data_IF_309979153301
#
_entry.id   IF_309979153301
#
_cell.length_a   1.000
_cell.length_b   1.000
_cell.length_c   1.000
_cell.angle_alpha   90.00
_cell.angle_beta   90.00
_cell.angle_gamma   90.00
#
_symmetry.space_group_name_H-M   'P 1'
#
loop_
_entity.id
_entity.type
_entity.pdbx_description
1 polymer ?
#
# COMPACT_ATOMS: atom_id res chain seq x y z
N UNK A 1 19.65 -12.52 -16.86
CA UNK A 1 20.01 -11.91 -15.48
C UNK A 1 19.72 -10.64 -15.08
N UNK A 2 19.22 -9.94 -14.45
CA UNK A 2 19.40 -8.33 -14.21
C UNK A 2 20.33 -8.86 -13.07
N UNK A 3 21.15 -7.74 -13.67
CA UNK A 3 22.48 -7.16 -13.36
C UNK A 3 22.47 -5.83 -12.11
N UNK A 4 21.86 -6.05 -11.10
CA UNK A 4 21.91 -5.18 -9.93
C UNK A 4 22.46 -4.39 -9.34
N UNK A 5 23.79 -4.96 -9.51
CA UNK A 5 24.99 -4.06 -8.89
C UNK A 5 25.15 -2.59 -10.46
N UNK A 6 24.97 -3.26 -11.34
CA UNK A 6 25.11 -2.17 -12.68
C UNK A 6 24.29 -1.12 -12.90
N UNK A 7 23.02 -1.54 -12.26
CA UNK A 7 21.78 -0.76 -11.77
C UNK A 7 21.81 0.20 -10.95
N UNK A 8 22.46 -0.19 -9.81
CA UNK A 8 22.96 0.07 -8.51
C UNK A 8 23.74 1.35 -8.68
N UNK A 9 24.93 0.89 -9.58
CA UNK A 9 26.02 2.13 -10.22
C UNK A 9 25.22 3.07 -11.07
N UNK A 10 24.00 3.73 -11.78
CA UNK A 10 23.37 4.40 -12.35
C UNK A 10 23.78 5.76 -11.79
N UNK A 11 23.58 6.72 -12.24
CA UNK A 11 23.55 8.00 -11.46
C UNK A 11 22.26 8.31 -10.70
N UNK A 12 21.10 7.74 -10.81
CA UNK A 12 19.73 7.63 -10.81
C UNK A 12 20.07 7.15 -8.84
N UNK A 13 20.71 5.86 -9.05
CA UNK A 13 20.44 4.96 -7.85
C UNK A 13 21.52 5.29 -6.23
N UNK A 14 22.66 5.83 -7.16
CA UNK A 14 24.07 6.80 -6.34
C UNK A 14 22.88 7.37 -5.82
N UNK A 15 22.42 8.91 -6.73
CA UNK A 15 21.99 9.93 -6.00
C UNK A 15 20.83 9.57 -4.67
N UNK A 16 19.90 8.39 -5.19
CA UNK A 16 18.62 7.72 -4.05
C UNK A 16 19.69 7.79 -3.11
N UNK A 17 20.81 6.46 -2.96
CA UNK A 17 21.10 5.86 -1.77
C UNK A 17 21.85 6.99 -0.97
N UNK A 18 22.60 7.75 -1.65
CA UNK A 18 23.40 9.09 -0.99
C UNK A 18 22.06 9.96 -0.32
N UNK A 19 20.98 10.48 -0.56
CA UNK A 19 20.15 10.88 -0.52
C UNK A 19 19.38 9.84 1.34
N UNK A 20 19.14 8.59 0.90
CA UNK A 20 18.80 7.77 1.77
C UNK A 20 19.52 7.97 3.12
N UNK A 21 20.66 7.58 2.61
CA UNK A 21 21.69 7.44 3.57
C UNK A 21 21.89 8.74 4.34
N UNK A 22 21.94 10.15 3.75
CA UNK A 22 22.05 11.21 4.52
C UNK A 22 21.10 11.30 6.09
N UNK A 23 19.52 10.74 4.80
CA UNK A 23 18.67 10.91 6.05
C UNK A 23 18.41 10.19 7.30
N UNK A 24 18.55 8.85 6.87
CA UNK A 24 19.16 7.86 8.11
C UNK A 24 20.25 8.03 8.76
N UNK A 25 21.05 9.08 8.30
CA UNK A 25 22.25 9.02 9.13
C UNK A 25 21.62 10.34 10.19
N UNK A 26 21.23 11.35 9.96
CA UNK A 26 20.65 12.67 10.31
C UNK A 26 19.62 11.71 11.03
N UNK A 27 18.91 10.94 11.07
CA UNK A 27 18.04 10.82 11.96
C UNK A 27 18.07 10.02 13.40
N UNK A 28 19.17 8.91 13.05
CA UNK A 28 20.07 7.99 13.89
C UNK A 28 20.78 8.90 14.61
N UNK A 29 21.30 9.58 14.52
CA UNK A 29 22.14 10.78 15.09
C UNK A 29 21.45 11.71 16.13
N UNK A 30 19.49 11.70 16.01
CA UNK A 30 18.61 12.84 16.48
C UNK A 30 18.93 11.05 17.76
N UNK A 31 18.09 10.03 17.29
CA UNK A 31 17.59 9.01 18.17
C UNK A 31 19.07 8.80 19.63
N UNK A 32 20.24 8.40 18.92
CA UNK A 32 21.71 8.76 20.01
C UNK A 32 21.53 9.75 20.33
N UNK A 33 20.92 11.08 20.45
CA UNK A 33 21.46 12.21 21.23
C UNK A 33 20.38 11.99 22.63
N UNK A 34 19.29 11.13 21.87
CA UNK A 34 18.41 11.29 23.11
C UNK A 34 18.49 9.36 23.77
N UNK A 35 19.01 8.65 23.36
CA UNK A 35 19.11 7.33 24.06
C UNK A 35 19.41 7.28 25.63
N UNK A 36 19.81 8.36 26.24
CA UNK A 36 19.58 8.07 27.81
C UNK A 36 17.98 8.48 28.14
N UNK A 37 17.25 8.32 27.60
CA UNK A 37 15.67 8.57 27.79
C UNK A 37 15.48 6.78 27.49
N UNK A 38 15.38 6.07 29.18
CA UNK A 38 14.93 4.68 29.13
C UNK A 38 13.58 4.37 28.63
N UNK A 39 12.65 5.37 29.15
CA UNK A 39 11.35 4.81 28.74
C UNK A 39 10.69 5.06 27.83
N UNK A 40 10.09 4.93 26.92
CA UNK A 40 10.16 4.59 25.37
C UNK A 40 8.66 5.76 25.41
N UNK A 41 7.77 5.68 25.95
CA UNK A 41 7.02 6.41 25.93
C UNK A 41 7.10 8.22 26.42
N UNK A 42 8.20 8.24 27.14
CA UNK A 42 8.78 9.43 27.11
C UNK A 42 9.97 9.86 26.01
N UNK A 43 10.26 8.95 25.73
CA UNK A 43 10.98 9.52 24.71
C UNK A 43 10.50 9.82 23.06
N UNK A 44 9.25 9.04 22.86
CA UNK A 44 8.10 9.57 22.14
C UNK A 44 7.56 11.03 22.37
N UNK A 45 7.38 11.11 23.49
CA UNK A 45 6.39 12.18 23.91
C UNK A 45 7.66 13.42 24.05
N UNK A 46 8.86 13.38 23.99
CA UNK A 46 9.75 14.43 24.06
C UNK A 46 10.08 14.69 22.77
N UNK A 47 10.17 13.52 21.69
CA UNK A 47 10.62 13.79 20.44
C UNK A 47 9.07 14.23 19.59
N UNK A 48 7.68 14.24 20.04
CA UNK A 48 6.93 14.83 19.15
C UNK A 48 6.46 16.19 19.97
N UNK A 49 7.77 16.60 20.32
CA UNK A 49 7.99 18.60 20.65
C UNK A 49 8.77 19.15 20.03
N UNK A 50 9.52 18.37 19.26
CA UNK A 50 10.47 18.85 18.08
C UNK A 50 9.98 18.48 16.99
N UNK A 51 10.52 19.52 16.04
CA UNK A 51 10.56 19.03 14.36
C UNK A 51 11.67 17.91 14.12
N UNK A 52 12.31 18.14 14.79
CA UNK A 52 13.36 17.53 14.54
C UNK A 52 13.08 15.43 15.13
N UNK A 53 12.53 15.66 16.16
CA UNK A 53 12.19 14.36 16.62
C UNK A 53 10.51 13.68 16.01
N UNK A 54 9.38 14.51 15.27
CA UNK A 54 8.90 14.24 14.82
C UNK A 54 9.24 14.00 13.70
N UNK A 55 10.35 14.52 12.67
CA UNK A 55 10.77 13.99 11.43
C UNK A 55 11.47 12.57 11.83
N UNK A 56 12.52 12.91 12.97
CA UNK A 56 12.75 11.31 13.24
C UNK A 56 11.72 10.24 13.27
N UNK A 57 11.07 9.97 13.61
CA UNK A 57 9.92 9.08 13.90
C UNK A 57 9.45 8.98 12.73
N UNK A 58 9.03 9.70 12.00
CA UNK A 58 8.58 9.78 10.52
C UNK A 58 9.59 8.80 10.05
N UNK A 59 10.88 9.14 9.50
CA UNK A 59 11.55 8.01 9.01
C UNK A 59 11.88 6.65 9.09
N UNK A 60 11.92 6.53 10.78
CA UNK A 60 12.02 5.27 11.15
C UNK A 60 10.37 4.26 10.91
N UNK A 61 9.51 5.14 10.95
CA UNK A 61 8.29 4.46 10.54
C UNK A 61 7.80 4.36 8.89
N UNK A 62 8.60 5.04 8.16
CA UNK A 62 8.62 4.80 6.55
C UNK A 62 9.41 3.81 6.40
N UNK A 63 10.48 3.47 7.21
CA UNK A 63 11.57 2.46 6.81
C UNK A 63 10.87 1.02 7.39
N UNK A 64 10.30 0.97 8.57
CA UNK A 64 9.40 0.20 9.02
C UNK A 64 8.71 -0.45 7.87
N UNK A 65 7.64 0.62 7.59
CA UNK A 65 6.44 0.35 6.47
C UNK A 65 7.16 -0.08 5.06
N UNK A 66 8.58 0.50 4.59
CA UNK A 66 8.97 -0.34 3.55
C UNK A 66 9.20 -1.74 3.34
N UNK A 67 9.75 -2.15 4.85
CA UNK A 67 10.40 -3.52 4.40
C UNK A 67 8.89 -4.48 4.90
N UNK A 68 7.89 -4.16 5.77
CA UNK A 68 6.65 -5.49 5.85
C UNK A 68 5.71 -4.88 5.45
N UNK A 69 4.89 -3.80 5.12
CA UNK A 69 3.81 -3.33 4.84
C UNK A 69 3.69 -3.26 3.23
N UNK A 70 4.91 -3.33 2.37
CA UNK A 70 4.81 -3.35 1.40
C UNK A 70 4.50 -5.13 0.70
N UNK A 71 4.78 -6.22 1.55
CA UNK A 71 4.83 -7.59 0.91
C UNK A 71 3.75 -8.00 1.94
N UNK A 72 3.44 -7.72 3.30
CA UNK A 72 2.48 -8.20 3.97
C UNK A 72 0.52 -7.82 3.71
N UNK A 73 0.29 -6.97 2.91
CA UNK A 73 -0.52 -6.77 2.83
C UNK A 73 -1.23 -6.65 1.13
N UNK A 74 -2.47 -7.30 1.21
CA UNK A 74 -3.45 -6.89 -0.24
C UNK A 74 -4.13 -6.32 -0.25
N UNK A 75 -3.93 -5.44 -1.52
CA UNK A 75 -5.72 -4.22 -1.93
C UNK A 75 -6.62 -4.65 -2.51
N UNK A 76 -7.78 -5.55 -2.68
CA UNK A 76 -9.09 -6.09 -3.13
C UNK A 76 -9.34 -4.98 -4.08
N UNK A 77 -9.14 -5.22 -5.07
CA UNK A 77 -9.63 -3.50 -6.37
C UNK A 77 -10.66 -4.07 -6.80
N UNK A 78 -10.84 -5.35 -7.34
CA UNK A 78 -12.13 -6.00 -8.01
C UNK A 78 -12.47 -6.80 -6.75
N UNK A 79 -13.99 -7.11 -6.27
CA UNK A 79 -14.33 -8.25 -6.23
C UNK A 79 -15.93 -8.31 -6.26
N UNK A 80 -16.13 -9.25 -6.75
CA UNK A 80 -17.84 -9.11 -6.85
C UNK A 80 -17.68 -10.97 -7.52
N UNK A 81 -19.18 -10.90 -7.71
CA UNK A 81 -19.62 -12.26 -8.46
C UNK A 81 -19.78 -11.74 -9.74
N UNK A 82 -19.80 -12.62 -10.71
CA UNK A 82 -20.22 -13.02 -12.08
C UNK A 82 -21.60 -13.28 -12.28
N UNK A 83 -22.11 -12.82 -13.02
CA UNK A 83 -23.97 -13.19 -13.56
C UNK A 83 -23.63 -14.59 -14.11
N UNK A 84 -24.88 -14.86 -13.27
CA UNK A 84 -25.91 -14.61 -12.76
C UNK A 84 -25.84 -14.70 -11.16
N UNK A 85 -24.55 -14.73 -10.58
CA UNK A 85 -24.35 -15.04 -8.76
C UNK A 85 -24.47 -13.54 -8.51
N UNK A 86 -24.19 -12.43 -8.91
CA UNK A 86 -24.03 -11.11 -8.59
C UNK A 86 -25.92 -11.17 -8.13
N UNK A 87 -26.70 -11.66 -8.11
CA UNK A 87 -27.76 -11.65 -7.81
C UNK A 87 -27.88 -12.55 -6.40
N UNK A 88 -27.20 -13.51 -6.41
CA UNK A 88 -27.53 -14.39 -5.31
C UNK A 88 -26.30 -14.22 -4.14
N UNK A 89 -25.94 -12.95 -3.61
CA UNK A 89 -24.89 -12.60 -2.63
C UNK A 89 -23.63 -13.43 -3.01
N UNK A 90 -23.03 -13.85 -4.29
CA UNK A 90 -22.36 -14.86 -4.79
C UNK A 90 -20.86 -13.73 -4.64
N UNK A 91 -20.97 -12.58 -4.61
CA UNK A 91 -20.22 -11.21 -4.24
C UNK A 91 -19.48 -11.45 -2.82
N UNK A 92 -20.48 -11.62 -1.78
CA UNK A 92 -20.02 -12.20 -0.52
C UNK A 92 -19.13 -13.12 0.18
N UNK A 93 -19.91 -13.96 -0.54
CA UNK A 93 -19.30 -15.54 -0.84
C UNK A 93 -17.74 -15.17 -1.34
N UNK A 94 -17.58 -14.46 -2.57
CA UNK A 94 -16.35 -14.23 -3.03
C UNK A 94 -15.50 -13.21 -1.82
N UNK A 95 -16.22 -12.67 -1.61
CA UNK A 95 -15.48 -11.65 -0.26
C UNK A 95 -15.55 -12.40 0.83
N UNK A 96 -15.85 -13.60 1.63
CA UNK A 96 -15.14 -14.78 2.60
C UNK A 96 -14.59 -15.13 2.10
N UNK A 97 -14.43 -15.82 0.54
CA UNK A 97 -13.25 -17.16 0.29
C UNK A 97 -11.63 -16.06 0.38
N UNK A 98 -11.89 -14.85 0.41
CA UNK A 98 -10.82 -14.15 -0.14
C UNK A 98 -9.94 -14.05 1.19
N UNK A 99 -10.72 -14.38 2.40
CA UNK A 99 -10.22 -14.76 3.76
C UNK A 99 -9.46 -16.27 4.01
N UNK A 100 -9.63 -17.15 3.22
CA UNK A 100 -9.48 -18.40 3.49
C UNK A 100 -8.27 -18.53 3.35
N UNK A 101 -7.58 -19.98 3.77
CA UNK A 101 -5.99 -20.34 3.97
C UNK A 101 -5.50 -20.48 2.08
N UNK A 102 -6.81 -20.94 1.86
CA UNK A 102 -6.54 -21.07 0.07
C UNK A 102 -5.68 -19.99 -0.24
N UNK A 103 -6.44 -18.85 -0.19
CA UNK A 103 -5.57 -17.39 -1.19
C UNK A 103 -4.82 -17.29 -0.18
N UNK A 104 -4.23 -17.13 1.10
CA UNK A 104 -3.12 -16.83 1.72
C UNK A 104 -1.93 -17.61 1.60
N UNK A 105 -2.40 -19.03 1.27
CA UNK A 105 -1.16 -19.77 0.92
C UNK A 105 -0.59 -19.43 -0.81
N UNK A 106 -1.97 -19.61 -1.51
CA UNK A 106 -1.38 -19.18 -2.99
C UNK A 106 -1.24 -18.11 -2.40
N UNK A 107 -1.41 -17.17 -2.26
CA UNK A 107 -0.40 -15.87 -2.35
C UNK A 107 1.10 -15.70 -1.84
N UNK A 108 1.52 -16.47 -0.84
CA UNK A 108 3.14 -17.10 -0.37
C UNK A 108 3.50 -17.90 -1.35
N UNK A 109 3.31 -19.13 -2.20
CA UNK A 109 3.73 -19.54 -3.29
C UNK A 109 3.91 -18.47 -4.14
N UNK A 110 3.17 -17.68 -5.08
CA UNK A 110 2.97 -16.88 -6.05
C UNK A 110 4.30 -15.73 -6.03
N UNK A 111 4.44 -15.15 -4.43
CA UNK A 111 5.42 -13.78 -4.12
C UNK A 111 6.85 -14.84 -3.49
N UNK A 112 6.59 -16.18 -3.04
CA UNK A 112 7.83 -17.33 -3.18
C UNK A 112 9.18 -16.55 -3.49
N UNK A 113 10.19 -16.38 -2.58
CA UNK A 113 11.66 -16.11 -3.33
C UNK A 113 11.03 -14.77 -4.22
N UNK A 114 10.19 -13.99 -4.89
CA UNK A 114 10.09 -12.78 -4.85
C UNK A 114 11.28 -11.42 -5.23
N UNK A 115 12.46 -10.85 -5.80
CA UNK A 115 13.21 -10.27 -5.98
C UNK A 115 12.48 -9.00 -5.92
N UNK A 116 12.89 -7.94 -5.07
CA UNK A 116 12.34 -6.95 -5.33
C UNK A 116 12.95 -5.72 -6.02
N UNK A 117 12.47 -5.56 -7.53
CA UNK A 117 13.23 -4.92 -8.44
C UNK A 117 13.93 -3.64 -8.38
N UNK A 118 12.87 -3.02 -7.41
CA UNK A 118 13.75 -1.62 -6.62
C UNK A 118 14.73 -1.91 -5.81
N UNK A 119 14.41 -2.66 -4.96
CA UNK A 119 14.81 -2.40 -3.54
C UNK A 119 16.19 -3.20 -3.81
N UNK A 120 16.39 -4.46 -4.80
CA UNK A 120 17.55 -4.88 -5.29
C UNK A 120 18.05 -4.00 -6.33
N UNK A 121 17.74 -2.99 -6.82
CA UNK A 121 18.52 -1.93 -7.67
C UNK A 121 19.05 -0.69 -6.47
N UNK A 122 18.37 -1.05 -5.65
CA UNK A 122 19.17 0.26 -4.54
C UNK A 122 19.88 -0.31 -4.05
N UNK A 123 20.07 -2.11 -3.59
CA UNK A 123 21.40 -2.48 -2.64
C UNK A 123 22.16 -2.84 -3.82
N UNK A 124 21.85 -3.72 -4.99
CA UNK A 124 22.87 -3.68 -5.93
C UNK A 124 23.12 -5.48 -5.83
N UNK A 125 22.25 -6.10 -5.12
CA UNK A 125 22.10 -7.30 -4.78
C UNK A 125 20.81 -7.99 -4.74
N UNK A 126 20.10 -9.15 -4.69
CA UNK A 126 18.90 -9.43 -4.62
C UNK A 126 18.08 -9.37 -3.35
N UNK A 127 16.97 -8.66 -2.99
CA UNK A 127 16.70 -8.35 -2.03
C UNK A 127 15.01 -8.79 -2.00
N UNK A 128 15.10 -10.40 -1.52
CA UNK A 128 13.49 -11.03 -1.36
C UNK A 128 12.88 -10.59 0.11
N UNK A 129 11.85 -10.35 0.56
CA UNK A 129 10.84 -9.58 1.12
C UNK A 129 9.87 -11.02 2.11
N UNK A 130 9.71 -10.77 2.90
CA UNK A 130 8.90 -11.80 3.54
C UNK A 130 7.50 -11.51 3.46
N UNK A 131 6.83 -12.56 2.51
CA UNK A 131 5.54 -12.37 1.78
C UNK A 131 4.24 -12.82 2.80
N UNK A 132 3.75 -12.75 4.10
CA UNK A 132 3.28 -12.72 4.61
C UNK A 132 2.40 -12.46 4.52
N UNK A 133 0.92 -12.61 3.85
CA UNK A 133 -0.04 -12.15 3.87
C UNK A 133 -0.80 -11.89 5.28
N UNK A 134 -0.96 -10.77 5.94
CA UNK A 134 -1.75 -10.69 7.34
C UNK A 134 -3.36 -9.53 7.02
N UNK A 135 -3.12 -8.67 5.98
CA UNK A 135 -3.97 -8.21 6.18
C UNK A 135 -4.70 -7.64 4.64
N UNK A 136 -6.26 -7.57 4.30
CA UNK A 136 -6.59 -7.14 3.23
C UNK A 136 -7.16 -5.33 3.50
N UNK A 137 -6.82 -4.62 2.51
CA UNK A 137 -7.83 -3.31 2.86
C UNK A 137 -8.72 -3.66 1.03
N UNK A 138 -9.72 -3.52 1.29
CA UNK A 138 -10.58 -2.84 -0.08
C UNK A 138 -11.14 -1.43 0.22
N UNK A 139 -11.69 -0.71 -0.78
CA UNK A 139 -12.65 -0.03 -1.09
C UNK A 139 -14.36 -0.45 -1.40
N UNK A 140 -15.30 0.28 -0.90
CA UNK A 140 -16.23 0.70 -1.22
C UNK A 140 -16.56 1.03 -2.62
N UNK A 141 -17.48 0.84 -3.26
CA UNK A 141 -17.76 1.32 -4.98
C UNK A 141 -18.47 2.58 -4.40
N UNK A 142 -19.19 3.38 -3.33
CA UNK A 142 -19.84 4.48 -2.94
C UNK A 142 -19.13 5.22 -1.03
N UNK A 143 -19.65 6.26 -0.99
CA UNK A 143 -19.44 6.67 0.50
C UNK A 143 -20.30 6.09 0.97
N UNK A 144 -21.65 5.41 1.25
CA UNK A 144 -22.49 5.08 1.86
C UNK A 144 -22.84 3.63 1.82
N UNK A 145 -22.37 2.76 2.92
CA UNK A 145 -22.21 1.27 3.05
C UNK A 145 -21.49 0.43 1.98
N UNK A 146 -21.67 -0.66 2.15
CA UNK A 146 -21.13 -1.81 0.70
C UNK A 146 -22.13 -2.85 1.17
N UNK A 147 -23.17 -3.10 0.23
CA UNK A 147 -23.90 -4.14 0.31
C UNK A 147 -23.23 -5.55 -0.01
N UNK A 148 -21.61 -5.37 -0.72
CA UNK A 148 -20.64 -6.45 -1.05
C UNK A 148 -19.80 -6.50 0.51
N UNK A 149 -19.49 -5.75 1.40
CA UNK A 149 -18.29 -5.78 2.24
C UNK A 149 -19.27 -5.98 3.92
N UNK A 150 -20.50 -5.38 3.70
CA UNK A 150 -21.12 -5.24 5.05
C UNK A 150 -21.33 -6.14 5.62
N UNK A 151 -21.00 -6.49 6.85
CA UNK A 151 -21.31 -7.69 7.97
C UNK A 151 -21.00 -8.67 6.97
N UNK A 152 -19.76 -8.64 6.33
CA UNK A 152 -18.99 -10.23 6.17
C UNK A 152 -18.12 -10.30 7.47
N UNK A 153 -18.51 -11.66 7.81
CA UNK A 153 -17.81 -12.24 9.01
C UNK A 153 -17.83 -13.56 8.46
N UNK A 154 -16.54 -14.03 9.19
CA UNK A 154 -16.00 -15.31 8.69
C UNK A 154 -15.28 -15.85 9.53
N UNK A 155 -16.46 -17.38 10.20
CA UNK A 155 -15.69 -18.12 11.06
C UNK A 155 -14.50 -18.43 11.12
N UNK A 156 -13.07 -18.62 11.82
CA UNK A 156 -12.42 -19.72 11.32
C UNK A 156 -11.79 -20.13 12.71
N UNK A 157 -11.32 -20.70 12.89
CA UNK A 157 -10.71 -21.87 14.50
C UNK A 157 -10.26 -20.79 15.41
N UNK A 158 -9.25 -19.81 15.19
CA UNK A 158 -8.90 -19.14 16.32
C UNK A 158 -9.66 -17.65 16.22
N UNK A 159 -10.79 -17.45 15.88
CA UNK A 159 -11.61 -16.30 16.54
C UNK A 159 -12.20 -16.07 14.77
N UNK A 160 -12.30 -14.79 14.24
CA UNK A 160 -13.42 -14.48 13.06
C UNK A 160 -12.94 -13.38 12.61
N UNK A 161 -13.19 -13.47 11.38
CA UNK A 161 -12.23 -12.25 10.19
C UNK A 161 -13.80 -11.56 9.96
N UNK A 162 -13.19 -10.30 10.30
CA UNK A 162 -14.53 -9.29 9.56
C UNK A 162 -13.73 -8.43 8.71
N UNK A 163 -14.85 -7.62 7.81
CA UNK A 163 -14.58 -6.48 7.07
C UNK A 163 -15.16 -5.09 8.16
N UNK A 164 -14.47 -4.72 8.71
CA UNK A 164 -13.98 -3.50 9.29
C UNK A 164 -14.30 -2.17 8.66
N UNK A 165 -15.09 -0.98 8.76
CA UNK A 165 -15.45 0.28 8.26
C UNK A 165 -14.22 0.92 8.86
N UNK A 166 -13.38 1.92 8.15
CA UNK A 166 -12.30 2.09 9.01
C UNK A 166 -12.27 3.90 8.61
N UNK A 167 -13.01 4.39 7.82
CA UNK A 167 -13.61 5.22 7.23
C UNK A 167 -13.75 5.56 5.78
N UNK A 168 -13.35 6.82 5.35
CA UNK A 168 -13.82 7.08 4.15
C UNK A 168 -12.54 7.78 3.46
N UNK A 169 -12.51 7.50 1.57
CA UNK A 169 -11.60 7.87 1.18
C UNK A 169 -11.47 9.47 0.90
N UNK A 170 -10.36 10.33 0.95
CA UNK A 170 -10.12 11.27 0.52
C UNK A 170 -8.97 11.28 -0.49
N UNK A 171 -9.21 12.31 -2.10
CA UNK A 171 -8.18 12.42 -2.75
C UNK A 171 -8.32 12.99 -4.07
N UNK A 172 -7.36 12.83 -4.48
CA UNK A 172 -6.91 13.52 -6.19
C UNK A 172 -7.17 11.78 -7.11
N UNK A 173 -7.57 12.17 -8.06
CA UNK A 173 -7.65 11.03 -9.17
C UNK A 173 -8.38 11.76 -10.03
N UNK A 174 -8.22 11.03 -11.63
CA UNK A 174 -8.64 11.38 -12.65
C UNK A 174 -10.36 11.73 -12.80
N UNK A 175 -11.06 10.46 -12.40
CA UNK A 175 -11.90 10.10 -12.65
C UNK A 175 -13.29 10.88 -13.18
N UNK A 176 -13.55 12.18 -13.02
CA UNK A 176 -14.25 13.41 -13.49
C UNK A 176 -13.71 13.65 -14.64
N UNK A 177 -12.88 13.15 -15.50
CA UNK A 177 -11.96 13.57 -16.61
C UNK A 177 -12.29 12.48 -18.05
N UNK A 178 -13.35 12.79 -18.61
CA UNK A 178 -13.46 11.59 -20.11
C UNK A 178 -12.36 11.66 -20.33
N UNK A 179 -11.62 10.38 -21.51
CA UNK A 179 -11.11 9.78 -22.45
C UNK A 179 -10.00 11.31 -23.16
N UNK A 180 -11.41 11.63 -24.05
CA UNK A 180 -11.19 13.03 -24.71
C UNK A 180 -10.34 13.92 -24.37
N UNK A 181 -11.13 14.45 -22.97
CA UNK A 181 -10.72 15.30 -22.51
C UNK A 181 -9.28 15.77 -21.70
N UNK A 182 -8.53 14.48 -21.23
CA UNK A 182 -7.38 14.25 -20.95
C UNK A 182 -6.61 14.14 -21.88
N UNK A 183 -7.28 13.71 -23.45
CA UNK A 183 -6.19 13.84 -24.57
C UNK A 183 -5.72 15.09 -24.93
N UNK A 184 -7.26 16.06 -24.78
CA UNK A 184 -6.88 17.57 -25.06
C UNK A 184 -5.58 18.51 -24.22
N UNK A 185 -6.27 18.39 -22.61
CA UNK A 185 -5.08 18.51 -21.78
C UNK A 185 -3.80 18.27 -22.10
N UNK A 186 -3.53 16.80 -22.55
CA UNK A 186 -1.69 16.37 -22.92
C UNK A 186 -1.62 17.30 -24.35
N UNK A 187 -2.52 17.53 -25.03
CA UNK A 187 -2.12 18.60 -26.44
C UNK A 187 -1.49 19.99 -25.86
N UNK A 188 -2.08 20.19 -24.91
CA UNK A 188 -2.34 21.65 -24.41
C UNK A 188 -0.87 21.81 -23.83
N UNK A 189 -0.32 20.97 -22.98
CA UNK A 189 1.08 20.52 -22.62
C UNK A 189 1.66 20.73 -23.10
N UNK A 190 1.85 19.64 -24.00
CA UNK A 190 3.08 19.54 -25.50
C UNK A 190 2.99 20.87 -26.28
N UNK A 191 1.95 21.58 -26.60
CA UNK A 191 2.17 22.72 -27.19
C UNK A 191 2.81 23.75 -26.39
N UNK A 192 2.18 23.75 -25.52
CA UNK A 192 3.12 24.94 -24.60
C UNK A 192 4.30 24.98 -23.79
N UNK A 193 4.65 24.22 -23.57
CA UNK A 193 5.83 23.03 -22.68
C UNK A 193 6.61 23.16 -23.13
N UNK A 194 6.66 23.01 -24.53
CA UNK A 194 7.65 22.61 -26.08
C UNK A 194 8.73 21.33 -25.74
N UNK A 195 7.09 20.41 -25.60
CA UNK A 195 7.68 18.54 -25.15
C UNK A 195 8.48 18.81 -24.51
N UNK A 196 8.47 19.27 -22.92
CA UNK A 196 8.93 18.98 -21.88
C UNK A 196 7.95 17.66 -21.21
N UNK A 197 7.63 16.96 -21.60
CA UNK A 197 6.91 15.42 -21.53
C UNK A 197 7.06 15.14 -20.14
N UNK A 198 6.12 15.07 -19.39
CA UNK A 198 5.77 14.33 -18.20
C UNK A 198 6.25 12.93 -18.57
N UNK A 199 7.23 12.53 -17.86
CA UNK A 199 8.06 11.36 -18.60
C UNK A 199 7.65 9.89 -17.87
N UNK A 200 7.12 8.56 -17.66
CA UNK A 200 7.04 7.40 -16.82
C UNK A 200 8.01 6.86 -16.30
N UNK A 201 8.88 7.63 -15.84
CA UNK A 201 10.28 7.32 -15.31
C UNK A 201 10.26 6.93 -13.68
N UNK A 202 10.82 5.83 -13.11
CA UNK A 202 10.72 5.52 -12.33
C UNK A 202 11.96 6.24 -11.22
N UNK A 203 10.63 7.02 -10.06
CA UNK A 203 11.03 8.16 -9.41
C UNK A 203 10.33 9.28 -9.32
N UNK A 204 9.85 9.77 -9.96
CA UNK A 204 9.03 11.18 -10.61
C UNK A 204 8.03 11.61 -9.75
N UNK A 205 7.46 10.59 -8.79
CA UNK A 205 6.88 10.83 -7.92
C UNK A 205 5.19 10.88 -8.35
N UNK A 206 4.43 11.41 -8.10
CA UNK A 206 2.96 10.98 -8.31
C UNK A 206 2.72 10.90 -10.09
N UNK A 207 1.51 9.92 -10.26
CA UNK A 207 1.78 8.76 -11.47
C UNK A 207 1.30 9.76 -12.71
N UNK A 208 2.20 9.64 -13.99
CA UNK A 208 2.36 10.19 -14.88
C UNK A 208 1.33 10.80 -15.29
N UNK A 209 0.23 10.32 -15.48
CA UNK A 209 -1.39 10.58 -16.09
C UNK A 209 -2.10 11.39 -15.04
N UNK A 210 -1.61 11.78 -13.56
CA UNK A 210 -2.36 12.66 -12.74
C UNK A 210 -1.34 14.06 -12.92
N UNK A 211 0.34 14.02 -12.83
CA UNK A 211 0.87 15.14 -13.83
C UNK A 211 0.18 15.96 -14.86
N UNK A 212 0.16 14.88 -15.92
CA UNK A 212 -0.15 15.74 -17.46
C UNK A 212 -1.41 16.23 -17.10
N UNK A 213 -2.42 15.70 -16.25
CA UNK A 213 -3.96 16.31 -16.08
C UNK A 213 -3.89 17.71 -15.61
N UNK A 214 -3.26 17.80 -14.16
CA UNK A 214 -2.79 18.83 -13.46
C UNK A 214 -1.68 20.05 -14.49
N UNK A 215 -1.01 19.63 -14.88
CA UNK A 215 -0.13 20.19 -15.84
C UNK A 215 -1.24 21.17 -17.24
N UNK A 216 -1.88 19.98 -18.02
CA UNK A 216 -2.36 20.73 -18.73
C UNK A 216 -3.92 21.78 -18.21
N UNK A 217 -4.22 21.60 -17.47
CA UNK A 217 -5.12 22.67 -16.76
C UNK A 217 -4.78 23.66 -16.15
N UNK A 218 -3.33 23.57 -15.65
CA UNK A 218 -2.30 24.86 -14.93
C UNK A 218 -2.25 25.88 -16.15
N UNK A 219 -1.94 25.41 -17.23
CA UNK A 219 -1.40 25.48 -18.36
C UNK A 219 -2.83 26.15 -19.05
N UNK A 220 -3.56 26.02 -19.21
CA UNK A 220 -5.17 27.05 -18.97
C UNK A 220 -5.58 28.15 -18.69
N UNK A 221 -5.13 28.57 -17.42
CA UNK A 221 -5.47 29.03 -16.34
C UNK A 221 -6.02 28.74 -15.45
N UNK A 222 -6.27 27.26 -15.11
CA UNK A 222 -7.44 26.56 -14.30
C UNK A 222 -6.59 25.71 -13.16
N UNK A 223 -7.51 26.05 -11.89
CA UNK A 223 -6.50 25.00 -10.24
C UNK A 223 -6.30 23.52 -10.78
N UNK A 224 -5.55 23.26 -10.39
CA UNK A 224 -4.70 21.96 -10.49
C UNK A 224 -5.15 21.27 -9.69
N UNK A 225 -5.31 21.56 -8.98
CA UNK A 225 -6.54 21.49 -7.75
C UNK A 225 -7.47 20.71 -7.67
N UNK A 226 -8.00 20.87 -8.97
CA UNK A 226 -9.80 19.65 -9.55
C UNK A 226 -9.26 18.45 -10.12
N UNK A 227 -8.47 18.40 -9.47
CA UNK A 227 -7.99 17.05 -9.76
C UNK A 227 -8.51 16.45 -8.44
N UNK A 228 -8.15 17.01 -7.28
CA UNK A 228 -9.31 16.63 -6.26
C UNK A 228 -10.60 16.44 -6.21
N UNK A 229 -11.33 14.94 -5.99
CA UNK A 229 -12.43 14.93 -6.34
C UNK A 229 -13.25 14.15 -5.19
N UNK A 230 -14.56 15.23 -4.84
CA UNK A 230 -15.13 14.59 -3.65
C UNK A 230 -16.53 13.22 -4.00
N UNK A 231 -15.81 12.37 -4.01
CA UNK A 231 -15.84 10.80 -4.80
C UNK A 231 -15.42 10.20 -3.63
N UNK A 232 -16.14 10.73 -2.24
CA UNK A 232 -15.57 9.29 -1.26
C UNK A 232 -16.16 7.99 -1.16
N UNK A 233 -15.41 6.97 -0.47
CA UNK A 233 -15.45 5.54 -0.91
C UNK A 233 -15.53 5.21 0.53
N UNK A 234 -16.22 4.24 1.40
CA UNK A 234 -16.04 3.51 2.21
C UNK A 234 -14.68 2.52 2.56
N UNK A 235 -13.77 2.75 3.13
CA UNK A 235 -12.86 1.77 3.26
C UNK A 235 -12.84 0.33 4.26
N UNK A 236 -12.41 -0.59 3.91
CA UNK A 236 -12.85 -2.18 4.63
C UNK A 236 -10.72 -2.36 5.10
N UNK A 237 -11.12 -2.53 6.09
CA UNK A 237 -9.95 -3.31 6.74
C UNK A 237 -10.27 -4.64 7.40
N UNK A 238 -9.62 -5.71 6.52
CA UNK A 238 -9.80 -7.10 6.87
C UNK A 238 -8.66 -8.05 7.27
N UNK A 239 -8.28 -7.61 8.73
CA UNK A 239 -7.52 -8.18 9.55
C UNK A 239 -7.30 -10.22 9.25
N UNK A 240 -6.35 -10.98 8.82
CA UNK A 240 -5.87 -12.26 8.81
C UNK A 240 -5.49 -13.06 9.82
N UNK A 241 -4.63 -12.13 10.38
CA UNK A 241 -3.84 -12.39 11.55
C UNK A 241 -4.33 -11.36 12.64
N UNK A 242 -4.46 -12.13 14.38
CA UNK A 242 -4.56 -11.43 15.39
C UNK A 242 -3.80 -10.60 15.46
N UNK A 243 -2.16 -10.66 15.76
CA UNK A 243 -1.01 -9.66 15.40
C UNK A 243 -0.56 -9.35 13.98
N UNK A 244 -1.52 -9.04 13.03
CA UNK A 244 -1.50 -8.11 11.99
C UNK A 244 -0.64 -7.38 12.29
N UNK A 245 -0.84 -6.33 13.37
CA UNK A 245 -0.47 -5.09 13.34
C UNK A 245 1.26 -5.06 13.92
N UNK A 246 1.12 -6.27 15.08
CA UNK A 246 2.58 -6.50 15.10
C UNK A 246 3.77 -7.06 14.10
N UNK A 247 3.10 -7.83 13.29
CA UNK A 247 3.50 -7.83 11.91
C UNK A 247 4.47 -7.02 11.37
N UNK A 248 2.97 -5.90 10.52
CA UNK A 248 3.18 -5.22 9.95
C UNK A 248 4.27 -3.76 10.46
N UNK A 249 4.32 -3.34 11.79
CA UNK A 249 5.61 -3.15 12.79
C UNK A 249 6.78 -3.73 12.72
N UNK A 250 6.78 -4.75 12.15
CA UNK A 250 8.66 -5.31 12.62
C UNK A 250 8.25 -6.26 13.72
N UNK A 251 7.38 -5.63 14.66
CA UNK A 251 7.83 -6.52 16.55
C UNK A 251 7.71 -8.01 16.11
N UNK A 252 7.18 -8.76 15.31
CA UNK A 252 6.94 -10.20 15.03
C UNK A 252 7.43 -10.46 13.95
N UNK A 253 7.97 -11.80 13.80
CA UNK A 253 8.35 -12.04 12.48
C UNK A 253 8.13 -13.06 11.78
N UNK A 254 6.85 -14.15 12.42
CA UNK A 254 5.87 -15.28 12.14
C UNK A 254 4.63 -14.47 12.61
N UNK A 255 3.45 -14.03 12.26
CA UNK A 255 2.22 -13.70 12.11
C UNK A 255 1.36 -14.72 12.33
N UNK A 256 0.86 -14.82 13.34
CA UNK A 256 -0.71 -16.01 14.28
C UNK A 256 -1.47 -15.75 13.07
N UNK A 257 -1.74 -16.95 12.32
CA UNK A 257 -3.19 -16.31 11.58
C UNK A 257 -4.69 -17.17 12.17
N UNK A 258 -5.70 -16.80 11.95
CA UNK A 258 -7.15 -16.78 12.40
C UNK A 258 -7.02 -18.83 11.78
N UNK A 259 -7.08 -18.73 10.47
CA UNK A 259 -6.99 -20.49 10.12
C UNK A 259 -5.47 -20.65 9.97
N UNK A 260 -5.70 -21.90 10.44
CA UNK A 260 -4.97 -23.36 10.50
C UNK A 260 -4.26 -23.45 8.81
N UNK A 261 -3.17 -23.25 9.02
CA UNK A 261 -1.98 -23.41 7.78
C UNK A 261 -2.12 -24.35 7.23
N UNK A 262 -1.58 -25.65 8.11
CA UNK A 262 -1.67 -26.94 7.96
C UNK A 262 -2.32 -27.70 7.60
N UNK A 263 -3.73 -27.27 7.39
CA UNK A 263 -4.66 -28.34 7.13
C UNK A 263 -5.95 -27.45 6.13
N UNK A 264 -5.48 -27.23 4.87
CA UNK A 264 -6.24 -26.48 3.56
C UNK A 264 -7.59 -27.49 3.13
N UNK A 265 -7.50 -29.07 3.78
CA UNK A 265 -8.60 -29.67 4.02
C UNK A 265 -10.11 -29.37 4.76
N UNK A 266 -9.23 -28.56 5.96
CA UNK A 266 -10.73 -28.38 7.06
C UNK A 266 -11.83 -27.28 6.51
N UNK A 267 -11.42 -26.66 5.16
CA UNK A 267 -12.46 -25.48 4.55
C UNK A 267 -13.86 -26.53 3.69
N UNK A 268 -13.39 -27.63 3.52
CA UNK A 268 -14.60 -28.45 2.97
C UNK A 268 -15.74 -28.80 4.14
N UNK A 269 -15.19 -28.99 5.62
CA UNK A 269 -15.80 -29.44 6.55
C UNK A 269 -16.68 -28.35 7.52
N UNK A 270 -16.29 -27.61 7.30
CA UNK A 270 -16.99 -26.38 7.94
C UNK A 270 -17.90 -25.51 7.40
N UNK A 271 -18.32 -25.69 6.13
CA UNK A 271 -19.46 -25.55 5.01
C UNK A 271 -20.27 -26.61 4.56
N UNK A 272 -20.32 -27.74 5.34
CA UNK A 272 -21.56 -28.80 5.06
C UNK A 272 -22.45 -29.09 6.52
#
# INVERSE_FOLDING_TARGET
MIKFRLKSETALFIKKRAHTLQKLLRDREFFLNHSDIKDDREFIEAALESEAGRRALRTALKETKKRRVGAGMMNIQVCGAIPPYSHLLGGKLVAMALTGPEIINTYREKYAGYESKIASAMKGAPVVKQNELVFLDTTGLYKVGSAQYDRVRVPAPNGQIEYEDIGETSGYGSVQFGAKTREQLATVTELLEDRKAVRGRFGEGVAPKMRQIRHGMENLGLDGDLLKHESPRVIYAVPLSEEFRDYLFGLVDSPEYYWSMDDTAQEAAINL
#
